data_IF_590655630429
#
_entry.id   IF_590655630429
#
_cell.length_a   1.000
_cell.length_b   1.000
_cell.length_c   1.000
_cell.angle_alpha   90.00
_cell.angle_beta   90.00
_cell.angle_gamma   90.00
#
_symmetry.space_group_name_H-M   'P 1'
#
loop_
_entity.id
_entity.type
_entity.pdbx_description
1 polymer ?
#
# COMPACT_ATOMS: atom_id res chain seq x y z
N UNK A 1 -17.54 4.56 -53.98
CA UNK A 1 -16.23 5.43 -53.34
C UNK A 1 -16.50 6.14 -52.13
N UNK A 2 -16.72 5.35 -50.82
CA UNK A 2 -16.51 5.48 -49.28
C UNK A 2 -16.06 5.35 -48.51
N UNK A 3 -14.65 4.80 -48.97
CA UNK A 3 -13.65 4.33 -47.99
C UNK A 3 -12.38 5.29 -47.52
N UNK A 4 -12.41 6.06 -47.31
CA UNK A 4 -11.51 7.76 -47.58
C UNK A 4 -11.29 8.39 -46.17
N UNK A 5 -12.33 8.25 -45.39
CA UNK A 5 -11.68 9.65 -43.97
C UNK A 5 -12.56 9.12 -42.88
N UNK A 6 -13.42 8.30 -42.34
CA UNK A 6 -14.12 8.03 -41.28
C UNK A 6 -13.07 6.98 -40.66
N UNK A 7 -13.24 5.93 -41.70
CA UNK A 7 -12.58 4.64 -41.10
C UNK A 7 -10.98 4.73 -39.93
N UNK A 8 -10.32 5.84 -40.42
CA UNK A 8 -8.89 6.56 -40.46
C UNK A 8 -8.94 7.56 -38.46
N UNK A 9 -10.36 8.30 -38.63
CA UNK A 9 -10.70 9.17 -37.51
C UNK A 9 -11.23 8.04 -36.27
N UNK A 10 -12.21 7.35 -36.75
CA UNK A 10 -12.55 6.25 -35.71
C UNK A 10 -11.05 5.43 -35.09
N UNK A 11 -10.76 4.83 -35.87
CA UNK A 11 -9.26 4.11 -35.56
C UNK A 11 -8.45 4.85 -34.41
N UNK A 12 -8.18 6.23 -34.98
CA UNK A 12 -7.29 6.83 -33.96
C UNK A 12 -7.88 7.49 -32.69
N UNK A 13 -9.64 7.37 -32.40
CA UNK A 13 -10.12 7.23 -31.49
C UNK A 13 -9.71 6.05 -30.55
N UNK A 14 -9.93 4.93 -30.81
CA UNK A 14 -9.86 3.72 -30.45
C UNK A 14 -8.65 3.62 -30.03
N UNK A 15 -7.74 3.81 -30.45
CA UNK A 15 -6.14 3.86 -30.17
C UNK A 15 -6.00 4.29 -29.08
N UNK A 16 -6.11 6.09 -29.32
CA UNK A 16 -5.84 6.75 -27.40
C UNK A 16 -6.93 6.33 -26.34
N UNK A 17 -8.21 5.64 -26.75
CA UNK A 17 -8.93 5.03 -25.47
C UNK A 17 -8.51 3.62 -25.26
N UNK A 18 -8.16 3.34 -25.84
CA UNK A 18 -6.91 2.32 -25.25
C UNK A 18 -5.75 2.14 -24.52
N UNK A 19 -4.73 3.37 -25.06
CA UNK A 19 -3.56 3.80 -24.50
C UNK A 19 -4.27 4.50 -23.20
N UNK A 20 -5.17 5.48 -23.15
CA UNK A 20 -5.67 5.80 -21.45
C UNK A 20 -6.23 4.47 -20.59
N UNK A 21 -7.02 3.65 -21.24
CA UNK A 21 -7.17 2.29 -20.31
C UNK A 21 -5.90 1.67 -19.89
N UNK A 22 -5.28 1.02 -20.28
CA UNK A 22 -4.15 0.90 -20.41
C UNK A 22 -3.41 1.20 -19.43
N UNK A 23 -3.18 2.31 -19.26
CA UNK A 23 -2.35 3.28 -18.38
C UNK A 23 -3.22 3.18 -16.80
N UNK A 24 -4.08 3.74 -17.15
CA UNK A 24 -5.87 3.33 -16.05
C UNK A 24 -4.79 2.45 -14.85
N UNK A 25 -4.77 0.79 -15.77
CA UNK A 25 -5.32 -0.24 -15.68
C UNK A 25 -3.81 -0.54 -14.80
N UNK A 26 -2.81 -0.13 -14.95
CA UNK A 26 -1.37 0.13 -14.81
C UNK A 26 -1.28 0.86 -13.44
N UNK A 27 -1.66 1.62 -13.23
CA UNK A 27 -1.92 2.62 -12.15
C UNK A 27 -2.45 1.97 -11.05
N UNK A 28 -4.00 1.78 -11.50
CA UNK A 28 -4.99 1.29 -10.22
C UNK A 28 -4.13 -0.07 -10.08
N UNK A 29 -3.70 -1.07 -10.57
CA UNK A 29 -2.95 -2.01 -10.11
C UNK A 29 -1.80 -1.70 -8.98
N UNK A 30 -1.12 -0.69 -9.17
CA UNK A 30 -0.21 -0.17 -8.36
C UNK A 30 -0.66 0.50 -7.02
N UNK A 31 -2.17 1.32 -7.25
CA UNK A 31 -2.72 1.78 -6.28
C UNK A 31 -3.82 0.64 -5.24
N UNK A 32 -3.95 -0.29 -6.02
CA UNK A 32 -4.33 -1.26 -4.84
C UNK A 32 -3.59 -2.36 -3.92
N UNK A 33 -1.99 -2.80 -4.72
CA UNK A 33 -1.45 -3.01 -3.55
C UNK A 33 -0.89 -1.90 -2.98
N UNK A 34 -0.60 -0.60 -3.24
CA UNK A 34 -0.25 -0.19 -2.05
C UNK A 34 -1.01 0.33 -0.75
N UNK A 35 -2.38 0.62 -1.33
CA UNK A 35 -3.44 0.51 0.26
C UNK A 35 -3.46 -0.74 0.74
N UNK A 36 -4.00 -2.38 0.45
CA UNK A 36 -3.87 -2.90 0.93
C UNK A 36 -2.63 -3.53 2.22
N UNK A 37 -0.97 -3.16 1.45
CA UNK A 37 -0.02 -2.83 2.09
C UNK A 37 -0.20 -2.18 3.76
N UNK A 38 -0.96 -1.02 2.89
CA UNK A 38 -1.20 0.32 3.75
C UNK A 38 -2.03 0.02 5.18
N UNK A 39 -2.92 -0.72 4.57
CA UNK A 39 -4.24 -1.12 5.64
C UNK A 39 -3.73 -1.91 6.96
N UNK A 40 -2.85 -3.03 6.14
CA UNK A 40 -2.09 -4.05 7.26
C UNK A 40 -0.98 -3.06 8.08
N UNK A 41 -0.34 -2.31 7.43
CA UNK A 41 1.02 -1.29 8.20
C UNK A 41 0.41 -0.55 9.16
N UNK A 42 -0.84 0.07 8.70
CA UNK A 42 -1.01 1.53 9.40
C UNK A 42 -1.71 0.84 11.03
N UNK A 43 -2.51 -0.43 10.77
CA UNK A 43 -3.46 -1.16 12.28
C UNK A 43 -1.95 -1.33 13.09
N UNK A 44 -0.65 -2.12 12.48
CA UNK A 44 0.36 -2.51 13.50
C UNK A 44 1.37 -1.02 13.88
N UNK A 45 1.46 -0.10 13.13
CA UNK A 45 2.22 0.76 13.69
C UNK A 45 0.81 1.85 14.63
N UNK A 46 -0.32 1.57 14.74
CA UNK A 46 -0.97 2.56 15.28
C UNK A 46 -0.97 1.96 16.86
N UNK A 47 -0.51 0.57 17.08
CA UNK A 47 -0.17 0.35 18.59
C UNK A 47 1.22 0.87 19.42
N UNK A 48 0.85 1.56 20.76
CA UNK A 48 1.34 2.04 21.43
C UNK A 48 2.92 1.05 21.31
N UNK A 49 2.91 -0.76 21.93
CA UNK A 49 3.63 -1.21 21.43
C UNK A 49 5.02 -1.15 20.35
N UNK A 50 4.69 -0.88 19.09
CA UNK A 50 5.23 -0.89 18.30
C UNK A 50 5.91 0.53 17.85
N UNK A 51 5.58 2.14 18.68
CA UNK A 51 5.65 2.72 18.14
C UNK A 51 7.22 2.95 19.23
N UNK A 52 6.89 1.87 20.90
CA UNK A 52 8.08 2.06 21.90
C UNK A 52 9.41 1.02 20.98
N UNK A 53 9.02 0.13 20.25
CA UNK A 53 10.16 -0.87 20.34
C UNK A 53 10.69 -0.97 18.64
N UNK A 54 9.76 -0.08 18.02
CA UNK A 54 10.13 0.82 16.66
C UNK A 54 10.39 2.16 16.26
N UNK A 55 11.01 2.60 16.77
CA UNK A 55 10.27 4.35 16.64
C UNK A 55 10.99 5.02 15.46
N UNK A 56 12.05 4.24 15.02
CA UNK A 56 12.37 5.38 13.53
C UNK A 56 11.92 4.39 12.62
N UNK A 57 10.88 3.45 12.39
CA UNK A 57 10.39 2.62 11.56
C UNK A 57 8.89 3.51 11.74
N UNK A 58 8.05 3.61 12.73
CA UNK A 58 7.06 4.12 13.20
C UNK A 58 6.87 5.81 12.57
N UNK A 59 8.40 6.33 12.17
CA UNK A 59 8.27 7.95 12.09
C UNK A 59 8.38 7.90 10.84
N UNK A 60 8.97 6.78 9.95
CA UNK A 60 9.41 6.59 8.56
C UNK A 60 7.93 6.27 7.58
N UNK A 61 7.11 5.31 8.60
CA UNK A 61 5.44 5.24 8.48
C UNK A 61 4.85 5.94 8.75
N UNK A 62 4.99 7.09 9.67
CA UNK A 62 3.86 8.52 9.93
C UNK A 62 4.32 9.29 8.27
N UNK A 63 5.23 9.26 7.84
CA UNK A 63 5.33 10.43 6.89
C UNK A 63 4.51 9.39 5.58
N UNK A 64 4.85 8.16 5.39
CA UNK A 64 4.05 7.52 4.00
C UNK A 64 2.73 7.39 4.37
N UNK A 65 2.20 7.56 5.69
CA UNK A 65 0.60 7.92 5.83
C UNK A 65 0.12 8.93 5.66
N UNK A 66 0.71 10.19 6.00
CA UNK A 66 0.91 11.68 5.54
C UNK A 66 0.59 11.71 4.40
N UNK A 67 1.33 11.09 3.10
CA UNK A 67 1.47 11.28 1.59
C UNK A 67 0.22 10.51 0.97
N UNK A 68 -0.01 9.13 1.80
CA UNK A 68 -1.49 8.53 1.52
C UNK A 68 -2.55 9.21 1.52
N UNK A 69 -2.54 9.89 2.91
CA UNK A 69 -3.85 10.66 3.58
C UNK A 69 -4.19 11.41 2.34
N UNK A 70 -3.05 12.34 1.99
CA UNK A 70 -3.10 13.48 1.16
C UNK A 70 -3.14 13.38 -0.41
N UNK A 71 -2.86 11.87 -0.74
CA UNK A 71 -3.39 11.58 -2.08
C UNK A 71 -4.99 11.11 -2.46
N UNK A 72 -5.52 10.48 -1.33
CA UNK A 72 -6.56 10.16 -0.83
C UNK A 72 -7.86 11.22 -0.64
N UNK A 73 -7.66 11.78 0.20
CA UNK A 73 -8.37 13.18 0.05
C UNK A 73 -8.52 13.68 -1.54
N UNK A 74 -7.36 14.16 -2.18
CA UNK A 74 -7.37 14.28 -3.51
C UNK A 74 -8.21 13.96 -4.26
N UNK A 75 -7.91 12.63 -4.29
CA UNK A 75 -8.61 11.66 -4.88
C UNK A 75 -10.36 11.53 -4.68
N UNK A 76 -10.65 11.70 -3.40
CA UNK A 76 -12.45 11.77 -2.83
C UNK A 76 -12.73 13.02 -3.66
N UNK A 77 -11.91 14.31 -3.40
CA UNK A 77 -12.35 15.82 -4.18
C UNK A 77 -12.90 15.11 -5.81
N UNK A 78 -12.06 14.65 -6.04
CA UNK A 78 -12.32 14.23 -7.55
C UNK A 78 -12.22 12.91 -8.13
N UNK A 79 -13.54 12.02 -8.01
CA UNK A 79 -13.41 10.39 -8.13
C UNK A 79 -13.32 9.66 -9.23
N UNK A 80 -13.30 10.81 -10.30
CA UNK A 80 -12.95 10.48 -11.60
C UNK A 80 -11.75 9.93 -11.64
N UNK A 81 -11.88 8.86 -12.26
CA UNK A 81 -11.20 7.54 -12.36
C UNK A 81 -9.65 8.02 -13.68
N UNK A 82 -10.42 8.09 -14.85
CA UNK A 82 -9.93 9.22 -15.69
C UNK A 82 -8.73 10.54 -15.61
N UNK A 83 -9.29 11.50 -14.52
CA UNK A 83 -7.85 12.17 -13.90
C UNK A 83 -7.11 11.92 -13.12
N UNK A 84 -8.10 11.21 -12.22
CA UNK A 84 -6.90 10.89 -11.07
C UNK A 84 -5.35 10.04 -11.63
N UNK A 85 -6.02 8.79 -12.36
CA UNK A 85 -5.15 8.49 -13.07
C UNK A 85 -3.96 8.89 -14.33
N UNK A 86 -4.48 9.97 -14.73
CA UNK A 86 -4.06 11.01 -15.60
C UNK A 86 -3.00 12.28 -14.94
N UNK A 87 -3.21 12.12 -13.37
CA UNK A 87 -1.89 13.13 -12.95
C UNK A 87 -0.94 12.84 -12.91
N UNK A 88 -0.35 14.18 -13.04
CA UNK A 88 1.08 14.18 -13.79
C UNK A 88 1.82 13.77 -12.53
N UNK A 89 2.84 12.63 -12.65
CA UNK A 89 3.27 12.07 -11.88
C UNK A 89 2.50 10.96 -10.46
N UNK A 90 1.56 10.68 -10.72
CA UNK A 90 0.97 9.76 -9.48
C UNK A 90 1.50 8.46 -9.73
N UNK A 91 2.04 7.99 -11.34
CA UNK A 91 2.46 6.37 -10.98
C UNK A 91 3.88 6.15 -9.83
N UNK A 92 4.91 7.59 -10.42
CA UNK A 92 6.20 7.94 -9.56
C UNK A 92 5.85 8.22 -7.86
N UNK A 93 4.91 9.15 -7.31
CA UNK A 93 4.59 8.80 -6.45
C UNK A 93 3.66 7.31 -5.54
N UNK A 94 3.23 6.93 -6.51
CA UNK A 94 2.78 5.63 -6.00
C UNK A 94 3.97 4.42 -5.62
N UNK A 95 4.58 4.27 -6.68
CA UNK A 95 6.10 3.88 -6.89
C UNK A 95 6.99 4.22 -5.52
N UNK A 96 7.00 5.10 -4.91
CA UNK A 96 8.07 5.56 -3.92
C UNK A 96 6.78 5.20 -2.37
N UNK A 97 5.68 5.20 -2.76
CA UNK A 97 4.79 4.56 -1.66
C UNK A 97 4.89 3.75 -1.51
N UNK A 98 4.96 2.50 -2.55
CA UNK A 98 5.08 1.04 -2.54
C UNK A 98 6.59 0.82 -2.11
N UNK A 99 7.52 1.57 -2.36
CA UNK A 99 8.97 1.30 -1.59
C UNK A 99 9.28 1.03 -0.66
N UNK A 100 8.56 2.55 0.28
CA UNK A 100 8.34 3.03 1.41
C UNK A 100 7.70 2.06 2.26
N UNK A 101 6.45 1.75 1.51
CA UNK A 101 6.09 0.59 2.65
C UNK A 101 6.34 -0.82 2.51
N UNK A 102 7.29 -1.38 1.68
CA UNK A 102 7.91 -2.58 1.74
C UNK A 102 9.20 -2.17 2.49
N UNK A 103 9.56 -1.10 2.61
CA UNK A 103 10.79 -0.87 3.73
C UNK A 103 10.60 -1.17 4.97
N UNK A 104 8.91 -0.36 5.33
CA UNK A 104 8.20 -0.96 6.45
C UNK A 104 8.14 -1.84 7.42
N UNK A 105 7.67 -3.02 5.87
CA UNK A 105 7.20 -4.53 6.11
C UNK A 105 8.57 -5.26 6.19
N UNK A 106 9.47 -5.39 5.54
CA UNK A 106 10.76 -5.59 5.90
C UNK A 106 11.67 -5.55 7.10
N UNK A 107 11.36 -4.34 7.69
CA UNK A 107 12.15 -4.05 8.57
C UNK A 107 11.05 -4.53 10.13
N UNK A 108 9.31 -4.59 9.96
CA UNK A 108 8.27 -5.48 10.69
C UNK A 108 8.93 -6.64 10.72
N UNK A 109 9.20 -7.22 9.87
CA UNK A 109 9.66 -8.98 9.35
C UNK A 109 11.01 -9.07 10.41
N UNK A 110 11.80 -8.28 9.60
CA UNK A 110 13.18 -8.48 11.14
C UNK A 110 12.89 -8.16 12.41
N UNK A 111 12.04 -7.31 13.22
CA UNK A 111 11.79 -7.21 14.23
C UNK A 111 10.99 -8.25 15.12
N UNK A 112 10.28 -9.35 14.40
CA UNK A 112 9.25 -9.96 14.49
C UNK A 112 9.95 -11.41 14.76
N UNK A 113 11.35 -11.94 13.56
CA UNK A 113 12.57 -13.12 13.60
C UNK A 113 13.10 -12.57 14.82
N UNK A 114 13.45 -11.17 15.39
CA UNK A 114 14.21 -11.04 16.42
C UNK A 114 13.42 -12.09 17.66
N UNK A 115 12.42 -11.52 17.65
CA UNK A 115 11.41 -11.90 18.66
C UNK A 115 11.17 -13.03 18.62
N UNK A 116 11.12 -14.17 17.68
CA UNK A 116 11.21 -15.49 17.47
C UNK A 116 11.92 -16.41 18.35
N UNK A 117 13.36 -15.64 17.91
CA UNK A 117 14.83 -16.41 18.13
C UNK A 117 15.17 -16.34 19.82
N UNK A 118 14.04 -15.24 20.71
CA UNK A 118 14.08 -15.08 21.93
C UNK A 118 13.20 -15.82 22.70
N UNK A 119 12.00 -16.22 21.78
CA UNK A 119 11.05 -17.28 22.25
C UNK A 119 10.65 -18.09 20.95
N UNK A 120 11.52 -19.61 21.16
CA UNK A 120 11.21 -20.20 20.42
C UNK A 120 10.13 -21.38 20.01
N UNK A 121 9.25 -21.17 20.84
CA UNK A 121 7.76 -22.24 20.69
C UNK A 121 7.14 -20.82 19.43
N UNK A 122 7.17 -19.43 19.27
CA UNK A 122 6.88 -19.06 18.07
C UNK A 122 7.38 -19.12 16.60
N UNK A 123 8.17 -20.07 16.53
CA UNK A 123 8.33 -20.75 15.35
C UNK A 123 7.21 -21.54 14.45
N UNK A 124 6.47 -21.78 15.56
CA UNK A 124 4.73 -23.00 15.16
C UNK A 124 4.25 -21.91 14.86
N UNK A 125 3.96 -20.29 15.04
CA UNK A 125 3.02 -19.72 14.77
C UNK A 125 3.24 -19.08 13.44
N UNK A 126 2.24 -18.75 12.83
CA UNK A 126 2.40 -18.33 11.62
C UNK A 126 2.33 -16.48 11.79
N UNK A 127 3.21 -15.46 10.51
CA UNK A 127 3.31 -13.74 11.07
C UNK A 127 2.09 -13.54 11.42
N UNK A 128 1.00 -13.69 11.12
CA UNK A 128 0.05 -12.72 11.96
C UNK A 128 -0.54 -13.09 12.95
N UNK A 129 -0.44 -14.68 13.77
CA UNK A 129 -0.50 -15.15 14.73
C UNK A 129 0.87 -14.02 15.94
N UNK A 130 2.04 -14.26 15.60
CA UNK A 130 2.90 -13.57 15.89
C UNK A 130 2.42 -12.26 15.89
N UNK A 131 2.53 -11.73 15.09
CA UNK A 131 2.02 -10.48 14.85
C UNK A 131 0.42 -9.88 16.09
N UNK A 132 -0.14 -10.69 16.12
CA UNK A 132 -1.40 -10.51 17.10
C UNK A 132 -1.06 -10.59 18.79
N UNK A 133 -0.25 -12.09 19.08
CA UNK A 133 0.57 -12.09 20.10
C UNK A 133 1.19 -11.13 21.06
N UNK A 134 1.99 -10.14 19.58
CA UNK A 134 3.01 -9.09 19.91
C UNK A 134 1.89 -8.06 20.38
N UNK A 135 0.98 -7.27 19.19
CA UNK A 135 0.00 -6.27 19.49
C UNK A 135 -0.60 -6.49 20.52
N UNK A 136 -1.59 -7.76 20.95
CA UNK A 136 -2.58 -7.91 21.75
C UNK A 136 -1.59 -8.44 23.27
N UNK A 137 -0.50 -8.89 23.25
CA UNK A 137 0.32 -9.62 24.48
C UNK A 137 0.07 -8.97 25.82
N UNK A 138 -0.54 -8.45 26.11
CA UNK A 138 -1.30 -8.10 27.89
C UNK A 138 -2.35 -8.70 27.54
N UNK A 139 -3.00 -9.00 27.23
CA UNK A 139 -4.67 -9.70 27.59
C UNK A 139 -4.85 -11.48 27.60
N UNK A 140 -3.37 -12.00 26.94
CA UNK A 140 -3.01 -12.92 26.45
C UNK A 140 -2.74 -14.41 27.98
N UNK A 141 -2.44 -13.58 28.81
CA UNK A 141 -1.79 -14.28 29.93
C UNK A 141 -2.62 -15.25 30.74
N UNK A 142 -4.54 -14.46 30.63
CA UNK A 142 -5.09 -15.30 31.28
C UNK A 142 -5.91 -16.42 30.81
N UNK A 143 -4.41 -17.44 30.29
CA UNK A 143 -5.06 -18.91 30.51
C UNK A 143 -4.37 -19.84 31.31
N UNK A 144 -4.39 -20.20 32.62
CA UNK A 144 -4.98 -21.15 33.27
C UNK A 144 -4.89 -20.44 34.71
#
# INVERSE_FOLDING_TARGET
>A
MLTGSAAGSFTDDIMKWQKRLQTIEAVLSVWLDVQEKWVELEDVYSSLEFRISMPHETNLFSAVNRDFRVLMKATEKNPNVLQACSRTNIQTKLEKLNMNLQQCWKSLLTHLERRRLKFPRFYFLSLEDVLHVVCNGESAFKIT
#
